data_IF_896425788795
#
_entry.id   IF_896425788795
#
_cell.length_a   1.000
_cell.length_b   1.000
_cell.length_c   1.000
_cell.angle_alpha   90.00
_cell.angle_beta   90.00
_cell.angle_gamma   90.00
#
_symmetry.space_group_name_H-M   'P 1'
#
loop_
_entity.id
_entity.type
_entity.pdbx_description
1 polymer ?
#
# COMPACT_ATOMS: atom_id res chain seq x y z
N UNK A 1 -26.19 4.65 -14.26
CA UNK A 1 -24.94 4.30 -12.54
C UNK A 1 -24.92 5.64 -12.10
N UNK A 2 -25.67 5.33 -11.17
CA UNK A 2 -25.92 6.32 -9.87
C UNK A 2 -24.36 6.76 -9.27
N UNK A 3 -23.42 7.66 -9.04
CA UNK A 3 -22.17 7.75 -8.51
C UNK A 3 -22.39 7.88 -6.94
N UNK A 4 -22.47 6.74 -6.65
CA UNK A 4 -22.22 6.72 -4.85
C UNK A 4 -21.26 7.21 -4.15
N UNK A 5 -21.14 7.69 -3.00
CA UNK A 5 -20.52 8.32 -2.20
C UNK A 5 -20.31 8.02 -0.62
N UNK A 6 -19.26 7.85 0.13
CA UNK A 6 -19.51 7.59 1.10
C UNK A 6 -18.41 8.29 2.05
N UNK A 7 -18.42 8.04 3.12
CA UNK A 7 -17.40 9.19 3.74
C UNK A 7 -16.65 7.95 5.14
N UNK A 8 -15.20 8.57 4.98
CA UNK A 8 -14.53 7.60 6.21
C UNK A 8 -14.65 8.78 7.67
N UNK A 9 -15.18 8.29 8.66
CA UNK A 9 -15.24 8.50 9.35
C UNK A 9 -13.77 8.22 10.36
N UNK A 10 -13.30 8.54 11.18
CA UNK A 10 -13.28 10.17 11.79
C UNK A 10 -12.51 11.44 11.07
N UNK A 11 -12.33 10.35 9.97
CA UNK A 11 -11.63 11.93 8.50
C UNK A 11 -11.97 12.45 7.88
N UNK A 12 -13.46 12.19 8.12
CA UNK A 12 -14.18 12.78 7.18
C UNK A 12 -13.71 13.19 5.76
N UNK A 13 -13.25 12.22 4.99
CA UNK A 13 -12.83 11.96 3.79
C UNK A 13 -13.90 11.55 3.37
N UNK A 14 -14.23 11.99 1.91
CA UNK A 14 -14.86 11.51 0.97
C UNK A 14 -14.71 10.51 0.18
N UNK A 15 -14.95 9.38 -0.25
CA UNK A 15 -15.00 8.51 -1.08
C UNK A 15 -15.85 7.88 -2.24
N UNK A 16 -15.54 8.36 -3.55
CA UNK A 16 -16.37 7.52 -4.74
C UNK A 16 -16.47 6.26 -4.82
N UNK A 17 -17.61 5.75 -5.02
CA UNK A 17 -17.57 3.95 -4.84
C UNK A 17 -17.08 3.93 -6.47
N UNK A 18 -16.28 2.99 -6.62
CA UNK A 18 -15.70 2.70 -7.89
C UNK A 18 -16.10 1.29 -7.95
N UNK A 19 -16.26 0.40 -7.08
CA UNK A 19 -16.36 -0.97 -6.97
C UNK A 19 -16.88 -1.49 -5.88
N UNK A 20 -17.73 -2.34 -5.67
CA UNK A 20 -18.95 -2.59 -4.29
C UNK A 20 -18.98 -4.34 -4.20
N UNK A 21 -18.77 -4.62 -3.56
CA UNK A 21 -19.32 -6.42 -3.26
C UNK A 21 -20.09 -6.31 -2.17
N UNK A 22 -20.57 -7.60 -1.73
CA UNK A 22 -21.01 -8.03 -0.36
C UNK A 22 -20.79 -7.50 0.82
N UNK A 23 -19.35 -8.05 0.58
CA UNK A 23 -18.64 -7.19 1.88
C UNK A 23 -17.69 -6.22 2.10
N UNK A 24 -17.32 -5.79 0.75
CA UNK A 24 -16.51 -4.73 0.95
C UNK A 24 -16.94 -3.48 -0.10
N UNK A 25 -16.03 -2.29 0.07
CA UNK A 25 -16.51 -1.35 -1.24
C UNK A 25 -15.33 -0.69 -1.68
N UNK A 26 -14.93 -0.42 -2.45
CA UNK A 26 -13.61 0.46 -3.14
C UNK A 26 -14.03 2.08 -3.74
N UNK A 27 -13.36 3.02 -2.96
CA UNK A 27 -13.34 4.21 -2.85
C UNK A 27 -12.36 4.75 -3.72
N UNK A 28 -12.46 5.65 -4.19
CA UNK A 28 -10.90 6.90 -4.61
C UNK A 28 -11.61 8.31 -4.25
N UNK A 29 -11.15 8.93 -3.55
CA UNK A 29 -11.13 10.25 -2.65
C UNK A 29 -10.65 11.44 -3.89
N UNK A 30 -10.62 12.47 -3.72
CA UNK A 30 -10.37 13.81 -4.65
C UNK A 30 -9.03 13.78 -4.86
N UNK A 31 -8.67 13.37 -4.33
CA UNK A 31 -6.69 12.80 -4.21
C UNK A 31 -6.30 11.98 -5.38
N UNK A 32 -7.30 11.42 -5.74
CA UNK A 32 -6.80 10.02 -6.31
C UNK A 32 -6.32 8.75 -5.49
N UNK A 33 -6.79 8.82 -4.32
CA UNK A 33 -6.31 7.40 -3.39
C UNK A 33 -7.14 6.74 -3.48
N UNK A 34 -7.01 5.29 -3.90
CA UNK A 34 -7.82 4.06 -3.75
C UNK A 34 -7.51 3.03 -2.11
N UNK A 35 -8.96 3.23 -1.63
CA UNK A 35 -8.88 2.72 -0.17
C UNK A 35 -10.01 1.18 -0.36
N UNK A 36 -9.93 0.38 0.01
CA UNK A 36 -10.76 -0.92 -0.15
C UNK A 36 -11.32 -0.86 1.84
N UNK A 37 -12.68 -0.90 1.78
CA UNK A 37 -13.17 -0.73 3.22
C UNK A 37 -14.33 -2.14 3.16
N UNK A 38 -14.35 -2.43 4.41
CA UNK A 38 -14.75 -3.60 4.67
C UNK A 38 -16.37 -3.42 5.49
N UNK A 39 -17.59 -3.20 4.72
CA UNK A 39 -18.80 -2.87 4.86
C UNK A 39 -19.11 -3.26 6.35
N UNK A 40 -18.98 -4.48 7.12
CA UNK A 40 -19.36 -4.83 8.41
C UNK A 40 -18.50 -4.37 9.65
N UNK A 41 -17.47 -3.95 9.27
CA UNK A 41 -16.64 -2.99 10.49
C UNK A 41 -16.76 -1.46 10.06
N UNK A 42 -16.72 -1.27 8.68
CA UNK A 42 -15.92 0.48 8.61
C UNK A 42 -14.72 0.34 8.18
N UNK A 43 -14.31 -0.64 8.81
CA UNK A 43 -12.36 -0.82 8.58
C UNK A 43 -11.88 -0.82 7.46
N UNK A 44 -10.57 0.19 7.54
CA UNK A 44 -10.00 -0.48 5.62
C UNK A 44 -9.00 -1.59 6.04
N UNK A 45 -9.31 -1.97 5.14
CA UNK A 45 -8.73 -3.88 4.60
C UNK A 45 -7.83 -3.40 3.52
N UNK A 46 -7.70 -2.80 2.92
CA UNK A 46 -6.42 -2.00 1.76
C UNK A 46 -6.43 -0.68 2.03
N UNK A 47 -5.05 -0.27 2.01
CA UNK A 47 -4.66 1.52 1.20
C UNK A 47 -3.57 0.99 0.00
N UNK A 48 -3.91 1.30 -1.05
CA UNK A 48 -2.83 1.45 -2.03
C UNK A 48 -1.51 1.95 -1.69
N UNK A 49 -1.58 3.25 -0.99
CA UNK A 49 -0.36 4.06 -1.00
C UNK A 49 0.82 3.38 0.12
N UNK A 50 -0.21 2.74 1.38
CA UNK A 50 0.36 2.74 2.35
C UNK A 50 1.01 0.83 1.98
N UNK A 51 0.30 -0.05 0.62
CA UNK A 51 1.32 -0.55 0.29
C UNK A 51 2.48 -0.54 -0.42
N UNK A 52 2.06 0.40 -1.19
CA UNK A 52 3.02 1.19 -2.21
C UNK A 52 4.44 1.04 -1.79
N UNK A 53 4.31 2.15 -0.31
CA UNK A 53 5.46 2.02 1.03
C UNK A 53 6.38 1.24 1.40
N UNK A 54 5.33 0.17 1.74
CA UNK A 54 6.13 -1.32 2.19
C UNK A 54 6.73 -2.48 0.53
N UNK A 55 6.25 -1.90 0.31
CA UNK A 55 7.06 -2.50 -1.31
C UNK A 55 7.97 -1.92 -1.41
N UNK A 56 8.72 -0.33 -1.97
CA UNK A 56 9.41 0.23 -1.84
C UNK A 56 10.47 0.10 -0.69
N UNK A 57 10.13 0.11 0.47
CA UNK A 57 10.87 -0.20 1.66
C UNK A 57 11.57 -1.44 1.36
N UNK A 58 10.48 -2.36 1.02
CA UNK A 58 11.18 -3.67 0.90
C UNK A 58 12.42 -4.02 -0.27
N UNK A 59 12.28 -3.16 -1.28
CA UNK A 59 13.18 -3.28 -2.61
C UNK A 59 14.07 -2.36 -2.58
N UNK A 60 14.20 -1.48 -1.10
CA UNK A 60 15.10 -0.60 -1.09
C UNK A 60 15.91 -1.54 -0.06
N UNK A 61 15.62 -2.51 0.79
CA UNK A 61 16.52 -3.28 2.01
C UNK A 61 16.68 -4.40 0.80
N UNK A 62 16.16 -4.96 -0.29
CA UNK A 62 17.00 -5.78 -1.26
C UNK A 62 17.98 -5.35 -1.69
N UNK A 63 18.14 -3.95 -2.18
CA UNK A 63 19.21 -3.27 -3.01
C UNK A 63 20.18 -2.99 -1.90
N UNK A 64 19.94 -2.51 -0.52
CA UNK A 64 21.05 -2.36 0.05
C UNK A 64 21.69 -3.90 0.61
N UNK A 65 21.17 -4.94 1.12
CA UNK A 65 21.88 -6.55 1.30
C UNK A 65 22.51 -7.03 -0.49
N UNK A 66 22.11 -7.18 -1.30
CA UNK A 66 22.66 -7.23 -2.46
C UNK A 66 24.33 -6.36 -2.60
N UNK A 67 24.34 -4.97 -2.78
CA UNK A 67 25.54 -4.27 -2.60
C UNK A 67 26.49 -4.46 -1.09
N UNK A 68 26.24 -5.27 -0.29
CA UNK A 68 26.84 -5.65 0.82
C UNK A 68 27.64 -7.01 0.01
N UNK A 69 26.99 -8.15 -0.29
CA UNK A 69 26.93 -9.09 -0.69
C UNK A 69 28.35 -9.20 -2.17
N UNK A 70 28.14 -8.06 -2.90
CA UNK A 70 28.93 -7.97 -3.84
C UNK A 70 30.39 -7.41 -3.42
N UNK A 71 30.40 -6.47 -2.14
CA UNK A 71 31.63 -5.39 -1.86
C UNK A 71 32.11 -6.73 -0.71
N UNK A 72 31.78 -7.45 0.17
CA UNK A 72 32.38 -8.62 1.11
C UNK A 72 33.86 -9.15 0.67
N UNK A 73 33.27 -10.00 -0.71
CA UNK A 73 34.73 -10.71 -1.28
C UNK A 73 35.86 -9.96 -2.04
N UNK A 74 35.64 -8.46 -1.74
CA UNK A 74 36.48 -7.51 -2.17
C UNK A 74 37.47 -7.28 -1.22
N UNK A 75 36.99 -7.09 0.09
CA UNK A 75 37.41 -6.64 1.22
C UNK A 75 38.21 -7.46 2.15
N UNK A 76 37.89 -9.04 1.83
CA UNK A 76 38.54 -9.84 2.44
C UNK A 76 39.16 -10.95 2.22
N UNK A 77 40.30 -10.93 0.90
CA UNK A 77 40.90 -11.87 0.05
C UNK A 77 40.84 -12.93 1.13
N UNK A 78 40.67 -14.38 0.84
CA UNK A 78 40.78 -15.50 1.59
C UNK A 78 42.26 -15.77 1.78
N UNK A 79 42.86 -16.29 2.74
CA UNK A 79 44.13 -16.41 2.86
C UNK A 79 44.55 -17.87 1.76
N UNK A 80 45.50 -17.52 0.78
CA UNK A 80 46.00 -18.89 -0.21
C UNK A 80 46.98 -19.58 1.01
#
# INVERSE_FOLDING_TARGET
MTRRHFWQIPEFIKFRTVFENADTVLGVNDRGEHKLFRKDTGSISFDERAALGKRLIRLAKRKSVTRVVRLVPRLFPQPV
#
